data_IF_595094201729
#
_entry.id   IF_595094201729
#
_cell.length_a   1.000
_cell.length_b   1.000
_cell.length_c   1.000
_cell.angle_alpha   90.00
_cell.angle_beta   90.00
_cell.angle_gamma   90.00
#
_symmetry.space_group_name_H-M   'P 1'
#
loop_
_entity.id
_entity.type
_entity.pdbx_description
1 polymer ?
#
# COMPACT_ATOMS: atom_id res chain seq x y z
N UNK A 1 -4.44 -9.12 31.70
CA UNK A 1 -3.14 -10.25 31.69
C UNK A 1 -3.11 -11.38 30.86
N UNK A 2 -2.47 -10.58 29.81
CA UNK A 2 -2.43 -11.70 28.29
C UNK A 2 -0.89 -12.14 28.24
N UNK A 3 -1.03 -13.25 28.93
CA UNK A 3 0.29 -14.23 28.52
C UNK A 3 0.51 -15.06 27.44
N UNK A 4 1.21 -14.06 26.48
CA UNK A 4 1.82 -14.86 24.94
C UNK A 4 3.14 -15.27 25.63
N UNK A 5 2.94 -16.65 26.17
CA UNK A 5 4.58 -17.62 26.05
C UNK A 5 4.56 -17.92 24.87
N UNK A 6 5.51 -17.55 23.88
CA UNK A 6 6.18 -17.95 23.01
C UNK A 6 6.89 -19.09 23.16
N UNK A 7 6.53 -20.34 23.42
CA UNK A 7 7.55 -21.49 23.99
C UNK A 7 9.36 -21.54 23.41
N UNK A 8 9.02 -20.66 22.27
CA UNK A 8 10.61 -20.60 21.11
C UNK A 8 11.49 -19.81 21.38
N UNK A 9 11.39 -19.18 23.08
CA UNK A 9 12.44 -18.24 23.50
C UNK A 9 13.65 -18.37 23.91
N UNK A 10 13.79 -19.59 24.20
CA UNK A 10 15.01 -20.51 24.81
C UNK A 10 15.56 -21.55 23.92
N UNK A 11 16.34 -21.06 22.67
CA UNK A 11 17.87 -21.43 22.65
C UNK A 11 18.36 -20.44 21.58
N UNK A 12 19.31 -19.25 22.21
CA UNK A 12 20.17 -18.38 21.64
C UNK A 12 21.44 -18.83 21.34
N UNK A 13 21.20 -19.73 20.06
CA UNK A 13 22.50 -19.65 19.94
C UNK A 13 23.94 -18.63 19.54
N UNK A 14 24.42 -18.30 20.19
CA UNK A 14 25.64 -17.02 20.07
C UNK A 14 25.83 -17.48 18.51
N UNK A 15 26.43 -18.84 17.69
CA UNK A 15 26.69 -18.63 16.90
C UNK A 15 25.24 -18.70 15.09
N UNK A 16 24.86 -18.58 15.39
CA UNK A 16 23.60 -17.87 14.56
C UNK A 16 23.57 -16.72 13.89
N UNK A 17 24.40 -16.84 12.62
CA UNK A 17 24.48 -15.85 11.68
C UNK A 17 23.34 -15.15 11.84
N UNK A 18 23.26 -13.67 12.31
CA UNK A 18 21.62 -13.54 11.96
C UNK A 18 21.66 -12.89 10.53
N UNK A 19 20.50 -13.77 10.20
CA UNK A 19 20.35 -13.95 8.47
C UNK A 19 20.20 -12.84 7.70
N UNK A 20 21.38 -11.71 7.67
CA UNK A 20 20.76 -10.01 6.75
C UNK A 20 19.75 -10.04 6.58
N UNK A 21 18.76 -9.59 7.33
CA UNK A 21 17.36 -9.79 6.56
C UNK A 21 17.19 -8.54 5.28
N UNK A 22 17.73 -9.06 4.23
CA UNK A 22 17.48 -8.71 2.89
C UNK A 22 16.11 -8.34 2.94
N UNK A 23 15.20 -7.42 3.26
CA UNK A 23 14.21 -7.16 3.02
C UNK A 23 13.62 -6.15 4.10
N UNK A 24 12.45 -5.62 3.83
CA UNK A 24 11.29 -4.85 3.80
C UNK A 24 11.66 -5.15 6.20
N UNK A 25 11.96 -4.29 6.31
CA UNK A 25 11.50 -4.11 7.76
C UNK A 25 10.39 -3.27 7.81
N UNK A 26 9.52 -4.30 8.91
CA UNK A 26 8.07 -3.32 9.05
C UNK A 26 7.90 -2.44 10.25
N UNK A 27 7.29 -1.09 9.40
CA UNK A 27 7.14 0.19 9.82
C UNK A 27 5.99 0.34 10.45
N UNK A 28 5.81 0.77 12.05
CA UNK A 28 4.38 0.85 12.80
C UNK A 28 4.53 2.56 13.00
N UNK A 29 3.67 2.88 12.43
CA UNK A 29 3.22 4.36 12.97
C UNK A 29 2.32 4.45 12.62
N UNK A 30 1.09 4.68 13.55
CA UNK A 30 -0.02 5.22 13.81
C UNK A 30 -0.38 6.08 12.41
N UNK A 31 -1.65 6.01 11.90
CA UNK A 31 -1.69 7.13 9.99
C UNK A 31 -0.99 7.01 9.17
N UNK A 32 0.39 5.61 8.87
CA UNK A 32 0.79 5.18 7.70
C UNK A 32 0.20 4.44 7.23
N UNK A 33 0.48 4.07 6.05
CA UNK A 33 0.21 2.77 4.87
C UNK A 33 1.67 3.35 3.95
N UNK A 34 1.72 1.81 3.76
CA UNK A 34 3.04 1.99 2.64
C UNK A 34 2.51 0.68 2.26
N UNK A 35 2.73 1.22 0.31
CA UNK A 35 2.48 0.82 -0.88
C UNK A 35 3.71 -0.06 -1.39
N UNK A 36 4.29 -1.46 -1.45
CA UNK A 36 5.43 -1.77 -2.36
C UNK A 36 4.94 -2.15 -3.23
N UNK A 37 5.59 -2.12 -4.46
CA UNK A 37 5.64 -2.40 -5.65
C UNK A 37 5.64 -4.02 -6.08
N UNK A 38 6.15 -4.95 -4.85
CA UNK A 38 6.32 -5.87 -4.67
C UNK A 38 6.21 -6.83 -3.81
N UNK A 39 5.87 -8.22 -3.50
CA UNK A 39 6.14 -8.77 -2.37
C UNK A 39 7.50 -8.97 -1.67
N UNK A 40 7.70 -9.20 0.15
CA UNK A 40 8.97 -9.38 0.50
C UNK A 40 9.72 -10.24 -0.77
N UNK A 41 10.76 -9.96 -0.41
CA UNK A 41 11.75 -10.57 -0.94
C UNK A 41 12.16 -11.47 -2.45
N UNK A 42 10.69 -10.25 -3.03
CA UNK A 42 10.64 -10.58 -4.63
C UNK A 42 11.19 -9.25 -5.94
N UNK A 43 10.85 -9.32 -6.79
CA UNK A 43 12.11 -8.24 -7.88
C UNK A 43 10.55 -7.59 -8.51
N UNK A 44 10.40 -6.24 -8.78
CA UNK A 44 9.74 -5.53 -9.78
C UNK A 44 9.70 -5.82 -10.70
N UNK A 45 8.91 -5.61 -11.96
CA UNK A 45 9.09 -6.04 -13.17
C UNK A 45 8.77 -4.64 -12.99
N UNK A 46 10.12 -4.22 -14.33
CA UNK A 46 11.04 -2.97 -15.08
C UNK A 46 9.62 -2.68 -16.19
N UNK A 47 9.58 -1.77 -17.10
CA UNK A 47 8.71 -1.78 -18.19
C UNK A 47 9.42 -1.50 -19.03
N UNK A 48 9.86 -2.96 -19.62
CA UNK A 48 10.61 -2.78 -20.94
C UNK A 48 9.93 -1.91 -21.68
N UNK A 49 10.93 -0.99 -22.25
CA UNK A 49 10.30 0.40 -23.42
C UNK A 49 9.56 1.42 -22.73
N UNK A 50 8.76 1.12 -21.65
CA UNK A 50 7.91 1.99 -20.96
C UNK A 50 8.44 2.74 -19.96
N UNK A 51 7.95 4.38 -19.94
CA UNK A 51 8.14 4.98 -18.89
C UNK A 51 8.31 5.16 -17.41
N UNK A 52 7.46 4.16 -16.83
CA UNK A 52 7.18 3.48 -15.97
C UNK A 52 7.22 2.06 -15.84
N UNK A 53 7.31 1.42 -14.70
CA UNK A 53 7.19 -0.07 -14.12
C UNK A 53 6.31 -0.18 -13.81
N UNK A 54 5.68 -1.92 -13.70
CA UNK A 54 4.48 -2.22 -14.04
C UNK A 54 3.17 -1.26 -12.79
N UNK A 55 3.95 -1.60 -11.35
CA UNK A 55 3.12 -0.90 -10.34
C UNK A 55 2.78 -0.02 -10.54
N UNK A 56 3.67 1.35 -11.19
CA UNK A 56 3.90 2.55 -11.11
C UNK A 56 2.61 3.03 -12.58
N UNK A 57 2.51 2.17 -13.56
CA UNK A 57 1.74 2.44 -14.58
C UNK A 57 0.22 1.55 -13.84
N UNK A 58 -0.02 0.47 -13.17
CA UNK A 58 -0.92 0.66 -12.40
C UNK A 58 -1.87 1.79 -11.37
N UNK A 59 -0.58 2.26 -11.04
CA UNK A 59 -1.05 3.22 -9.45
C UNK A 59 -1.73 4.62 -10.54
N UNK A 60 -1.23 4.99 -11.19
CA UNK A 60 -1.40 6.09 -12.06
C UNK A 60 -2.83 6.24 -13.16
N UNK A 61 -3.26 4.86 -13.06
CA UNK A 61 -4.69 4.28 -13.35
C UNK A 61 -5.46 4.68 -12.68
N UNK A 62 -5.42 4.53 -10.87
CA UNK A 62 -6.66 4.22 -10.17
C UNK A 62 -6.78 5.47 -9.31
N UNK A 63 -5.41 6.22 -8.95
CA UNK A 63 -4.62 6.98 -7.87
C UNK A 63 -5.53 8.61 -7.97
N UNK A 64 -6.32 8.28 -9.32
CA UNK A 64 -7.24 9.71 -9.79
C UNK A 64 -9.16 9.22 -9.78
N UNK A 65 -9.37 7.93 -9.19
CA UNK A 65 -10.82 7.19 -9.14
C UNK A 65 -11.44 8.27 -7.81
N UNK A 66 -12.29 9.09 -8.51
CA UNK A 66 -12.80 10.02 -7.18
C UNK A 66 -13.92 9.09 -6.45
N UNK A 67 -13.91 9.92 -5.16
CA UNK A 67 -14.56 9.29 -4.28
C UNK A 67 -14.20 7.78 -3.41
N UNK A 68 -13.03 7.36 -4.15
CA UNK A 68 -12.96 5.89 -3.81
C UNK A 68 -11.83 6.13 -2.37
N UNK A 69 -11.85 5.01 -1.32
CA UNK A 69 -10.85 4.88 -0.68
C UNK A 69 -9.80 4.49 -1.21
N UNK A 70 -8.28 4.91 -0.42
CA UNK A 70 -7.56 4.56 -0.94
C UNK A 70 -6.75 2.91 -0.82
N UNK A 71 -7.10 2.22 0.43
CA UNK A 71 -6.85 0.53 0.62
C UNK A 71 -8.27 0.20 -0.84
N UNK A 72 -9.21 0.77 -1.29
CA UNK A 72 -9.86 0.24 -2.42
C UNK A 72 -8.82 0.60 -3.94
N UNK A 73 -8.43 1.64 -4.02
CA UNK A 73 -7.92 1.87 -5.27
C UNK A 73 -6.61 1.14 -5.18
N UNK A 74 -6.09 0.48 -4.27
CA UNK A 74 -4.42 -0.28 -3.98
C UNK A 74 -5.18 -1.51 -4.22
N UNK A 75 -6.31 -1.92 -4.09
CA UNK A 75 -6.57 -3.38 -4.46
C UNK A 75 -7.26 -3.51 -5.86
N UNK A 76 -6.92 -2.30 -6.49
CA UNK A 76 -7.28 -2.54 -7.80
C UNK A 76 -5.97 -2.25 -8.53
N UNK A 77 -4.87 -1.43 -7.79
CA UNK A 77 -3.82 -1.47 -8.64
C UNK A 77 -3.01 -3.18 -8.34
N UNK A 78 -3.32 -4.25 -7.38
CA UNK A 78 -3.10 -5.33 -7.16
C UNK A 78 -3.49 -6.23 -7.91
N UNK A 79 -4.30 -6.11 -8.01
CA UNK A 79 -5.34 -6.75 -9.08
C UNK A 79 -4.98 -6.70 -10.84
N UNK A 80 -4.52 -5.54 -11.22
CA UNK A 80 -3.93 -5.10 -12.17
C UNK A 80 -2.78 -5.51 -12.38
N UNK A 81 -1.48 -5.15 -11.70
CA UNK A 81 -0.29 -5.81 -11.85
C UNK A 81 -0.30 -7.25 -11.69
N UNK A 82 -0.79 -7.83 -10.77
CA UNK A 82 -1.00 -9.74 -10.51
C UNK A 82 -1.51 -10.12 -11.75
N UNK A 83 -2.45 -9.04 -12.64
CA UNK A 83 -3.26 -10.20 -14.05
C UNK A 83 -2.07 -9.40 -15.21
N UNK A 84 -1.36 -8.95 -15.11
CA UNK A 84 -0.91 -8.49 -16.07
C UNK A 84 1.11 -9.28 -16.21
N UNK A 85 1.02 -9.14 -14.57
CA UNK A 85 2.06 -9.99 -14.45
C UNK A 85 2.01 -11.46 -14.98
N UNK A 86 0.75 -12.14 -14.97
CA UNK A 86 0.37 -13.74 -14.79
C UNK A 86 0.98 -13.82 -13.71
N UNK A 87 0.58 -13.28 -12.63
CA UNK A 87 1.35 -13.47 -10.67
C UNK A 87 2.46 -13.60 -10.86
N UNK A 88 3.32 -13.31 -11.54
CA UNK A 88 5.18 -12.98 -11.43
C UNK A 88 5.63 -11.87 -10.36
N UNK A 89 4.38 -10.71 -10.40
CA UNK A 89 4.61 -9.67 -9.32
C UNK A 89 3.24 -9.58 -8.78
N UNK A 90 3.67 -9.21 -7.31
CA UNK A 90 2.69 -9.41 -6.08
C UNK A 90 2.72 -8.17 -5.22
N UNK A 91 1.85 -6.86 -5.70
CA UNK A 91 2.24 -5.59 -4.87
C UNK A 91 1.12 -5.96 -3.01
N UNK A 92 2.37 -5.54 -2.22
CA UNK A 92 1.78 -5.87 -0.32
C UNK A 92 1.37 -4.13 -0.34
N UNK A 93 0.38 -4.26 0.43
CA UNK A 93 0.37 -2.83 1.19
C UNK A 93 0.20 -3.40 3.12
N UNK A 94 1.49 -2.62 3.57
CA UNK A 94 1.32 -2.49 5.26
C UNK A 94 0.65 -1.44 5.51
N UNK A 95 -0.02 -1.17 6.70
CA UNK A 95 -1.53 -0.38 6.58
C UNK A 95 -1.39 -0.03 8.11
N UNK A 96 -1.02 1.39 8.61
CA UNK A 96 -1.80 1.44 10.33
C UNK A 96 -2.82 2.37 10.74
N UNK A 97 -3.71 3.17 9.24
CA UNK A 97 -4.46 3.73 9.45
C UNK A 97 -5.45 3.87 10.39
N UNK A 98 -5.42 5.63 10.92
CA UNK A 98 -7.03 5.45 12.08
C UNK A 98 -8.35 5.83 11.31
N UNK A 99 -8.37 6.45 9.95
CA UNK A 99 -9.30 6.86 10.12
C UNK A 99 -9.84 5.63 9.20
N UNK A 100 -11.43 5.97 8.84
CA UNK A 100 -12.51 4.80 8.48
C UNK A 100 -12.32 4.81 6.92
N UNK A 101 -11.98 6.39 6.22
CA UNK A 101 -12.09 6.42 4.46
C UNK A 101 -11.01 7.06 4.43
N UNK A 102 -9.80 7.16 3.39
CA UNK A 102 -8.96 8.40 2.79
C UNK A 102 -8.89 8.25 1.06
N UNK A 103 -9.40 9.59 0.76
CA UNK A 103 -9.89 10.35 -0.33
C UNK A 103 -8.71 11.14 -0.50
N UNK A 104 -8.06 10.29 -1.77
CA UNK A 104 -6.99 11.19 -2.52
C UNK A 104 -7.43 11.97 -3.52
N UNK A 105 -9.01 12.19 -4.14
CA UNK A 105 -9.70 12.68 -5.12
C UNK A 105 -11.15 13.02 -4.75
N UNK A 106 -11.39 14.00 -4.01
CA UNK A 106 -13.00 14.10 -3.65
C UNK A 106 -13.28 14.72 -4.62
N UNK A 107 -14.67 15.01 -5.21
CA UNK A 107 -15.02 15.55 -5.29
C UNK A 107 -15.64 16.77 -4.44
N UNK A 108 -14.98 17.95 -4.27
CA UNK A 108 -15.84 19.19 -3.31
C UNK A 108 -17.02 19.05 -4.27
N UNK A 109 -18.26 18.88 -3.32
CA UNK A 109 -20.05 18.99 -3.31
C UNK A 109 -19.93 20.77 -3.46
N UNK A 110 -19.88 21.51 -4.80
CA UNK A 110 -20.15 22.68 -5.31
C UNK A 110 -21.14 23.31 -3.59
N UNK A 111 -20.38 24.00 -3.22
CA UNK A 111 -20.77 24.38 -1.81
C UNK A 111 -22.36 25.44 -2.57
N UNK A 112 -23.66 25.17 -2.00
CA UNK A 112 -24.35 25.83 -2.90
C UNK A 112 -24.68 27.32 -2.47
N UNK A 113 -24.27 27.87 -4.04
CA UNK A 113 -24.49 29.26 -4.04
C UNK A 113 -25.44 30.21 -3.30
N UNK A 114 -25.15 30.37 -2.13
CA UNK A 114 -26.20 31.41 -1.62
C UNK A 114 -26.56 32.65 -2.20
N UNK A 115 -27.87 32.81 -3.01
CA UNK A 115 -28.35 34.25 -3.90
C UNK A 115 -27.88 35.21 -2.99
N UNK A 116 -26.86 35.75 -3.33
CA UNK A 116 -26.56 37.41 -2.94
C UNK A 116 -27.35 38.37 -3.15
N UNK A 117 -28.71 38.34 -2.01
CA UNK A 117 -29.97 38.90 -2.33
C UNK A 117 -29.28 40.31 -2.39
N UNK A 118 -29.45 41.39 -3.60
CA UNK A 118 -28.75 42.69 -3.97
C UNK A 118 -29.81 43.22 -3.26
N UNK A 119 -29.99 43.73 -2.24
CA UNK A 119 -30.75 45.11 -1.54
C UNK A 119 -30.39 46.44 -2.26
#
# INVERSE_FOLDING_TARGET
KYHLRNPEVNARDPDASDPKSIGLKAMYKAGSLIAFACAPGTIAIEGKGQRNGLFTKHLLKHITTENEDIQMILRDVAKGVTQESKSKQIPFVSAALLERDIYLYSQQTKRPHKPENNT
#
